data_IF_774460617990
#
_entry.id   IF_774460617990
#
_cell.length_a   1.000
_cell.length_b   1.000
_cell.length_c   1.000
_cell.angle_alpha   90.00
_cell.angle_beta   90.00
_cell.angle_gamma   90.00
#
_symmetry.space_group_name_H-M   'P 1'
#
loop_
_entity.id
_entity.type
_entity.pdbx_description
1 polymer ?
#
# COMPACT_ATOMS: atom_id res chain seq x y z
N UNK A 1 23.57 -7.95 -3.63
CA UNK A 1 22.49 -6.99 -3.86
C UNK A 1 21.50 -7.66 -3.60
N UNK A 2 20.42 -7.02 -2.75
CA UNK A 2 19.00 -7.77 -3.09
C UNK A 2 18.07 -7.11 -4.14
N UNK A 3 17.97 -8.00 -4.87
CA UNK A 3 16.98 -7.62 -6.48
C UNK A 3 15.50 -7.15 -6.14
N UNK A 4 15.26 -5.63 -6.46
CA UNK A 4 14.31 -5.20 -6.10
C UNK A 4 13.37 -5.50 -7.05
N UNK A 5 11.95 -5.92 -7.02
CA UNK A 5 10.93 -6.30 -7.69
C UNK A 5 9.81 -5.28 -7.87
N UNK A 6 9.26 -5.73 -9.08
CA UNK A 6 7.82 -4.88 -9.03
C UNK A 6 6.54 -5.47 -8.29
N UNK A 7 6.18 -4.71 -7.69
CA UNK A 7 5.15 -4.68 -6.54
C UNK A 7 3.58 -5.34 -7.45
N UNK A 8 3.44 -5.43 -8.69
CA UNK A 8 2.12 -4.99 -9.99
C UNK A 8 2.43 -6.55 -10.30
N UNK A 9 3.65 -6.60 -10.48
CA UNK A 9 3.73 -7.92 -11.66
C UNK A 9 5.15 -9.04 -11.39
N UNK A 10 5.64 -8.73 -10.27
CA UNK A 10 6.34 -9.29 -9.76
C UNK A 10 7.97 -9.74 -10.07
N UNK A 11 8.22 -9.32 -10.92
CA UNK A 11 9.28 -9.17 -12.50
C UNK A 11 10.26 -8.21 -11.80
N UNK A 12 11.77 -8.55 -11.84
CA UNK A 12 12.82 -8.23 -11.24
C UNK A 12 12.76 -6.41 -11.89
N UNK A 13 13.62 -5.61 -10.95
CA UNK A 13 13.86 -4.08 -11.58
C UNK A 13 14.91 -3.92 -12.23
N UNK A 14 15.22 -2.97 -12.88
CA UNK A 14 16.14 -2.41 -13.39
C UNK A 14 16.01 -1.10 -13.00
N UNK A 15 16.74 -0.40 -11.85
CA UNK A 15 17.61 0.74 -11.43
C UNK A 15 17.93 1.60 -12.25
N UNK A 16 18.01 2.54 -12.88
CA UNK A 16 19.30 3.59 -13.75
C UNK A 16 19.11 4.62 -12.41
N UNK A 17 20.78 5.14 -12.36
CA UNK A 17 20.87 5.69 -11.37
C UNK A 17 20.54 7.30 -12.16
N UNK A 18 19.99 8.18 -11.59
CA UNK A 18 19.82 9.66 -11.52
C UNK A 18 20.41 10.48 -11.38
N UNK A 19 21.09 11.81 -11.69
CA UNK A 19 21.66 12.77 -10.74
C UNK A 19 21.22 13.48 -9.87
N UNK A 20 20.12 13.00 -9.57
CA UNK A 20 19.40 13.32 -7.96
C UNK A 20 19.27 11.91 -7.28
N UNK A 21 20.30 11.35 -7.67
CA UNK A 21 20.14 10.19 -6.27
C UNK A 21 18.96 9.27 -6.27
N UNK A 22 18.30 9.69 -7.12
CA UNK A 22 16.59 8.69 -7.48
C UNK A 22 16.86 7.51 -8.70
N UNK A 23 16.92 6.51 -7.99
CA UNK A 23 16.39 5.07 -9.10
C UNK A 23 15.23 5.60 -9.39
N UNK A 24 15.10 5.53 -10.50
CA UNK A 24 13.61 5.08 -11.47
C UNK A 24 13.64 4.05 -12.24
N UNK A 25 12.49 2.85 -12.05
CA UNK A 25 12.33 2.28 -13.25
C UNK A 25 11.15 1.50 -13.93
N UNK A 26 10.79 1.72 -15.03
CA UNK A 26 9.38 1.44 -15.69
C UNK A 26 9.58 0.51 -16.22
N UNK A 27 8.72 -0.60 -15.94
CA UNK A 27 8.99 -2.10 -16.32
C UNK A 27 7.98 -2.02 -17.52
N UNK A 28 8.30 -2.14 -18.37
CA UNK A 28 7.79 -1.89 -20.05
C UNK A 28 6.44 -3.18 -20.03
N UNK A 29 6.71 -4.28 -19.27
CA UNK A 29 5.47 -5.22 -19.16
C UNK A 29 3.77 -4.72 -18.22
N UNK A 30 4.09 -3.48 -17.43
CA UNK A 30 2.93 -2.74 -16.74
C UNK A 30 3.24 -1.45 -16.62
N UNK A 31 3.76 -0.99 -16.86
CA UNK A 31 4.22 0.37 -17.22
C UNK A 31 3.70 1.27 -15.92
N UNK A 32 4.63 0.35 -14.95
CA UNK A 32 4.30 0.80 -13.48
C UNK A 32 6.15 1.66 -13.03
N UNK A 33 5.56 2.71 -13.08
CA UNK A 33 6.87 3.55 -12.59
C UNK A 33 7.43 3.69 -11.03
N UNK A 34 8.63 2.63 -10.33
CA UNK A 34 9.16 3.03 -9.30
C UNK A 34 10.35 3.83 -9.10
N UNK A 35 10.54 4.39 -8.13
CA UNK A 35 11.49 5.33 -7.44
C UNK A 35 12.12 4.97 -5.97
N UNK A 36 13.12 4.82 -5.76
CA UNK A 36 13.68 4.62 -4.38
C UNK A 36 14.71 5.71 -4.11
N UNK A 37 15.23 5.77 -3.03
CA UNK A 37 16.96 6.21 -2.54
C UNK A 37 17.84 5.49 -2.79
N UNK A 38 18.88 5.77 -2.83
CA UNK A 38 19.91 5.40 -2.67
C UNK A 38 20.58 4.65 -1.27
N UNK A 39 20.85 3.19 -1.48
CA UNK A 39 21.05 2.60 -0.74
C UNK A 39 19.62 1.93 0.43
N UNK A 40 18.73 2.52 0.04
CA UNK A 40 16.99 1.62 0.56
C UNK A 40 16.45 0.24 -0.51
N UNK A 41 16.00 -0.54 -0.07
CA UNK A 41 15.37 -1.04 -1.13
C UNK A 41 14.01 -0.95 -1.46
N UNK A 42 13.13 -1.00 -2.73
CA UNK A 42 12.12 -0.87 -3.07
C UNK A 42 11.00 -1.16 -1.52
N UNK A 43 11.41 -1.81 -0.70
CA UNK A 43 10.19 -2.41 0.15
C UNK A 43 10.36 -1.58 1.65
N UNK A 44 11.65 -1.03 1.43
CA UNK A 44 12.47 0.46 2.56
C UNK A 44 11.58 1.74 1.81
N UNK A 45 11.68 2.03 0.80
CA UNK A 45 11.07 2.54 0.00
C UNK A 45 9.39 2.62 0.10
N UNK A 46 9.24 1.46 0.60
CA UNK A 46 7.67 1.30 0.79
C UNK A 46 7.03 1.16 2.31
N UNK A 47 8.05 0.72 2.94
CA UNK A 47 7.93 1.15 4.75
C UNK A 47 7.23 2.69 4.56
N UNK A 48 7.85 3.57 3.85
CA UNK A 48 7.39 4.94 3.76
C UNK A 48 6.21 5.21 2.95
N UNK A 49 6.11 4.37 2.15
CA UNK A 49 5.03 4.45 1.28
C UNK A 49 3.53 4.12 1.99
N UNK A 50 3.18 4.77 2.94
CA UNK A 50 1.95 5.11 3.05
C UNK A 50 0.42 3.79 2.99
N UNK A 51 -0.03 3.41 4.45
CA UNK A 51 -1.16 3.05 4.58
C UNK A 51 -2.43 3.86 3.93
N UNK A 52 -2.45 5.07 3.68
CA UNK A 52 -2.92 5.91 2.65
C UNK A 52 -3.11 5.12 1.16
N UNK A 53 -2.51 4.28 0.35
CA UNK A 53 -3.10 3.67 -0.53
C UNK A 53 -4.36 2.83 -0.40
N UNK A 54 -4.64 2.23 0.67
CA UNK A 54 -5.67 1.83 0.91
C UNK A 54 -7.03 2.45 1.00
N UNK A 55 -6.33 3.88 1.75
CA UNK A 55 -7.42 5.13 1.80
C UNK A 55 -8.28 5.38 0.57
N UNK A 56 -7.69 5.31 -0.56
CA UNK A 56 -7.76 6.09 -1.77
C UNK A 56 -9.28 4.86 -1.60
N UNK A 57 -9.54 3.96 -1.88
CA UNK A 57 -10.70 3.13 -1.82
C UNK A 57 -11.81 3.64 -1.45
N UNK A 58 -11.71 4.57 -0.51
CA UNK A 58 -12.80 4.70 0.84
C UNK A 58 -12.89 6.32 0.50
N UNK A 59 -12.22 7.19 -0.39
CA UNK A 59 -12.33 8.49 -0.11
C UNK A 59 -13.71 9.25 -0.40
N UNK A 60 -14.52 8.59 -0.86
CA UNK A 60 -15.39 9.43 -0.98
C UNK A 60 -16.89 8.75 -0.22
N UNK A 61 -16.56 7.89 0.79
CA UNK A 61 -17.30 7.38 1.63
C UNK A 61 -17.57 7.61 3.01
N UNK A 62 -19.04 8.27 2.76
CA UNK A 62 -19.90 9.03 4.13
C UNK A 62 -20.00 8.19 5.23
N UNK A 63 -19.82 6.78 4.73
CA UNK A 63 -21.16 5.84 6.29
C UNK A 63 -19.71 5.05 6.58
N UNK A 64 -20.34 3.65 7.04
CA UNK A 64 -19.47 2.27 7.17
C UNK A 64 -19.48 1.67 5.76
N UNK A 65 -17.95 1.58 5.01
CA UNK A 65 -18.08 0.65 3.99
C UNK A 65 -18.37 -0.65 4.36
N UNK A 66 -19.29 -0.90 3.05
CA UNK A 66 -20.10 -2.10 3.04
C UNK A 66 -18.86 -3.76 3.20
N UNK A 67 -19.16 -4.92 4.03
CA UNK A 67 -18.45 -5.89 3.59
C UNK A 67 -17.96 -6.27 2.14
N UNK A 68 -19.00 -6.25 1.35
CA UNK A 68 -18.82 -6.57 0.02
C UNK A 68 -17.41 -5.35 -0.81
N UNK A 69 -17.70 -4.47 -0.44
CA UNK A 69 -16.33 -3.61 -1.29
C UNK A 69 -15.19 -3.75 -0.17
N UNK A 70 -15.16 -4.23 0.64
CA UNK A 70 -14.09 -4.44 1.44
C UNK A 70 -13.27 -6.10 1.33
N UNK A 71 -14.54 -6.78 0.89
CA UNK A 71 -14.53 -8.69 0.06
C UNK A 71 -13.72 -8.21 -1.39
N UNK A 72 -14.09 -6.89 -2.03
CA UNK A 72 -13.52 -6.55 -3.11
C UNK A 72 -12.21 -6.20 -3.37
N UNK A 73 -12.13 -4.89 -2.62
CA UNK A 73 -11.15 -4.53 -2.74
C UNK A 73 -9.50 -5.85 -1.81
N UNK A 74 -9.77 -6.40 -0.80
CA UNK A 74 -9.40 -7.34 -0.40
C UNK A 74 -8.36 -8.29 -1.66
N UNK A 75 -9.65 -8.78 -2.32
CA UNK A 75 -9.15 -9.58 -3.54
C UNK A 75 -8.53 -8.97 -4.19
N UNK A 76 -8.31 -7.58 -5.30
CA UNK A 76 -7.62 -6.73 -5.89
C UNK A 76 -5.81 -6.77 -5.21
N UNK A 77 -5.97 -6.70 -3.39
CA UNK A 77 -4.66 -7.03 -3.09
C UNK A 77 -3.98 -8.53 -2.99
N UNK A 78 -4.76 -9.26 -3.24
CA UNK A 78 -4.22 -10.62 -4.02
C UNK A 78 -3.20 -11.03 -5.18
N UNK A 79 -3.68 -9.96 -5.92
CA UNK A 79 -3.05 -10.06 -6.72
C UNK A 79 -1.15 -9.90 -6.92
N UNK A 80 -1.24 -8.55 -5.86
CA UNK A 80 0.08 -8.29 -5.91
C UNK A 80 1.13 -9.20 -4.89
N UNK A 81 2.35 -9.20 -5.11
CA UNK A 81 3.85 -10.06 -4.22
C UNK A 81 3.01 -10.06 -2.81
N UNK A 82 3.24 -10.92 -2.58
CA UNK A 82 3.05 -11.20 -0.83
C UNK A 82 4.18 -10.74 -0.34
N UNK A 83 5.33 -10.55 -0.76
CA UNK A 83 5.90 -9.91 0.24
C UNK A 83 5.21 -7.98 0.92
N UNK A 84 5.01 -7.79 -0.13
CA UNK A 84 4.43 -6.27 -0.56
C UNK A 84 3.02 -6.23 0.36
N UNK A 85 2.30 -7.60 0.59
CA UNK A 85 1.33 -7.54 1.55
C UNK A 85 1.75 -7.61 2.98
N UNK A 86 2.99 -8.23 2.99
CA UNK A 86 2.86 -8.45 4.66
C UNK A 86 3.12 -7.00 4.75
N UNK A 87 3.66 -6.32 4.30
CA UNK A 87 4.33 -5.00 4.66
C UNK A 87 3.40 -3.35 4.93
N UNK A 88 2.32 -3.98 4.16
CA UNK A 88 1.06 -3.11 3.86
C UNK A 88 0.06 -3.76 5.12
N UNK A 89 -0.07 -4.68 5.37
CA UNK A 89 -0.76 -5.23 6.51
C UNK A 89 0.07 -5.03 8.03
N UNK A 90 1.56 -4.93 7.98
CA UNK A 90 2.43 -4.39 9.19
C UNK A 90 1.88 -2.37 9.35
N UNK A 91 1.82 -2.13 8.13
CA UNK A 91 1.53 -0.81 8.29
C UNK A 91 0.27 -0.47 8.53
N UNK A 92 -0.77 -0.89 8.83
CA UNK A 92 -1.78 -0.92 8.91
C UNK A 92 -1.85 -1.26 10.21
N UNK A 93 -1.64 -2.36 10.82
CA UNK A 93 -1.44 -3.03 11.86
C UNK A 93 -0.54 -1.56 13.30
N UNK A 94 0.05 -0.94 12.80
CA UNK A 94 1.24 -0.35 13.30
C UNK A 94 0.23 1.33 13.24
N UNK A 95 -0.41 1.38 12.85
CA UNK A 95 -1.07 3.14 12.58
C UNK A 95 -2.70 2.52 13.45
N UNK A 96 -3.14 1.79 12.75
CA UNK A 96 -4.19 1.06 14.01
C UNK A 96 -3.64 1.20 15.90
N UNK A 97 -2.84 0.80 15.82
CA UNK A 97 -2.08 0.76 17.57
C UNK A 97 -1.20 1.85 17.95
N UNK A 98 -0.54 2.50 17.28
CA UNK A 98 0.11 3.62 17.65
C UNK A 98 -0.39 5.23 16.11
N UNK A 99 -1.73 5.89 16.47
CA UNK A 99 -1.75 6.34 15.62
C UNK A 99 -0.79 7.76 15.67
N UNK A 100 -0.25 7.86 14.33
CA UNK A 100 0.61 8.58 14.12
C UNK A 100 0.02 10.14 13.75
N UNK A 101 -1.15 9.89 13.08
CA UNK A 101 -1.72 10.77 12.18
C UNK A 101 -3.20 10.90 11.78
N UNK A 102 -3.88 11.91 11.52
CA UNK A 102 -5.75 11.96 10.98
C UNK A 102 -5.69 10.99 10.22
N UNK A 103 -6.12 10.20 9.53
CA UNK A 103 -6.65 9.37 8.33
C UNK A 103 -7.46 10.17 7.10
N UNK A 104 -8.36 10.96 8.29
CA UNK A 104 -9.46 12.46 7.48
C UNK A 104 -7.67 13.15 6.63
N UNK A 105 -7.45 13.27 6.83
CA UNK A 105 -6.20 14.56 6.28
C UNK A 105 -5.52 13.55 5.09
N UNK A 106 -5.30 12.68 4.94
CA UNK A 106 -5.28 12.03 3.19
C UNK A 106 -5.92 12.10 2.73
N UNK A 107 -6.13 13.34 1.32
CA UNK A 107 -6.97 13.55 0.36
C UNK A 107 -7.86 14.33 0.55
N UNK A 108 -8.34 14.76 1.78
CA UNK A 108 -9.36 15.84 2.18
C UNK A 108 -10.49 14.49 1.87
N UNK A 109 -10.35 13.39 2.72
CA UNK A 109 -11.13 12.00 2.42
C UNK A 109 -12.66 12.76 3.02
N UNK A 110 -13.93 12.58 2.48
CA UNK A 110 -15.24 12.97 2.84
C UNK A 110 -15.54 12.24 4.29
N UNK A 111 -15.00 10.83 4.14
CA UNK A 111 -15.63 10.38 5.38
C UNK A 111 -14.76 10.79 7.11
N UNK A 112 -15.43 9.94 8.42
CA UNK A 112 -14.72 10.36 9.25
C UNK A 112 -13.63 9.83 9.48
N UNK A 113 -12.86 9.85 10.48
CA UNK A 113 -11.77 9.07 11.37
C UNK A 113 -11.67 7.63 11.51
N UNK A 114 -13.61 8.00 12.42
CA UNK A 114 -14.00 6.76 12.73
C UNK A 114 -14.18 5.13 11.43
N UNK A 115 -15.02 6.13 10.17
CA UNK A 115 -14.93 5.25 8.86
C UNK A 115 -13.31 4.76 8.42
N UNK A 116 -12.51 5.24 8.38
CA UNK A 116 -11.13 5.02 8.05
C UNK A 116 -10.50 4.03 9.13
N UNK A 117 -10.39 3.83 10.34
CA UNK A 117 -9.71 2.98 10.88
C UNK A 117 -10.85 1.58 10.99
N UNK A 118 -12.33 2.01 11.23
CA UNK A 118 -13.09 0.27 10.97
C UNK A 118 -12.51 -0.09 9.35
N UNK A 119 -12.70 0.52 8.23
CA UNK A 119 -12.07 0.23 7.51
C UNK A 119 -10.71 -0.51 7.42
N UNK A 120 -9.58 0.35 7.54
CA UNK A 120 -8.37 -0.06 7.60
C UNK A 120 -8.46 -1.56 8.32
N UNK A 121 -8.87 -2.14 9.52
CA UNK A 121 -8.65 -2.79 10.69
C UNK A 121 -9.54 -3.85 10.00
N UNK A 122 -10.84 -3.62 9.45
CA UNK A 122 -11.68 -4.95 8.53
C UNK A 122 -11.07 -5.61 7.74
N UNK A 123 -10.40 -4.22 6.35
CA UNK A 123 -9.41 -4.82 5.18
C UNK A 123 -8.22 -5.66 6.06
N UNK A 124 -7.41 -5.37 6.95
CA UNK A 124 -6.48 -6.49 7.37
C UNK A 124 -6.67 -7.54 7.92
N UNK A 125 -7.65 -7.81 8.15
CA UNK A 125 -8.20 -8.99 8.72
C UNK A 125 -8.24 -9.45 7.26
N UNK A 126 -9.34 -9.22 6.29
CA UNK A 126 -9.26 -9.91 5.46
C UNK A 126 -8.65 -10.42 4.24
N UNK A 127 -7.29 -9.48 4.66
CA UNK A 127 -6.43 -9.86 3.66
C UNK A 127 -6.01 -11.19 4.62
N UNK A 128 -5.71 -10.96 6.12
CA UNK A 128 -4.64 -11.96 6.72
C UNK A 128 -5.60 -12.91 6.15
N UNK A 129 -6.66 -13.44 6.23
CA UNK A 129 -7.92 -14.63 6.11
C UNK A 129 -7.64 -15.11 4.70
N UNK A 130 -7.29 -14.60 3.81
CA UNK A 130 -7.30 -15.02 2.76
C UNK A 130 -5.33 -15.51 1.83
N UNK A 131 -5.02 -15.09 3.11
CA UNK A 131 -2.92 -15.45 2.94
C UNK A 131 -3.18 -16.74 3.45
N UNK A 132 -3.93 -17.12 4.22
CA UNK A 132 -3.74 -18.60 5.11
C UNK A 132 -4.10 -19.70 4.40
#
# INVERSE_FOLDING_TARGET
MEEDFCFRCGANLLFSLDSNNIFSSEYEKCGQGYAKEKGRTLIDSRKNSSFAIPLYSIIFEKGKVSNQKINQIASTYLEYDKRYIKVLIEDIDEELTNPKRKLTNFHNMIGTEEIARDYLKRLSIEIKNRLK
#
